data_IF_865094732883
#
_entry.id   IF_865094732883
#
_cell.length_a   1.000
_cell.length_b   1.000
_cell.length_c   1.000
_cell.angle_alpha   90.00
_cell.angle_beta   90.00
_cell.angle_gamma   90.00
#
_symmetry.space_group_name_H-M   'P 1'
#
loop_
_entity.id
_entity.type
_entity.pdbx_description
1 polymer ?
#
# COMPACT_ATOMS: atom_id res chain seq x y z
N UNK A 1 -10.12 10.81 13.41
CA UNK A 1 -9.24 11.81 13.02
C UNK A 1 -9.16 12.95 13.74
N UNK A 2 -7.45 13.32 13.93
CA UNK A 2 -7.61 14.83 14.81
C UNK A 2 -7.80 16.03 14.02
N UNK A 3 -9.21 15.98 13.74
CA UNK A 3 -9.85 16.62 13.16
C UNK A 3 -11.00 17.52 13.67
N UNK A 4 -11.06 18.88 14.10
CA UNK A 4 -12.04 19.15 14.32
C UNK A 4 -13.65 19.76 13.70
N UNK A 5 -13.87 19.33 12.53
CA UNK A 5 -14.83 19.64 11.40
C UNK A 5 -14.32 19.25 10.15
N UNK A 6 -15.20 19.37 8.95
CA UNK A 6 -14.85 19.00 7.70
C UNK A 6 -14.32 20.02 6.91
N UNK A 7 -14.01 21.07 7.67
CA UNK A 7 -13.00 21.89 6.81
C UNK A 7 -12.07 21.97 7.25
N UNK A 8 -12.03 21.56 8.38
CA UNK A 8 -10.86 21.67 9.00
C UNK A 8 -9.70 20.35 8.07
N UNK A 9 -10.62 19.00 8.04
CA UNK A 9 -10.01 17.47 7.62
C UNK A 9 -9.67 18.19 6.24
N UNK A 10 -10.50 18.92 5.24
CA UNK A 10 -10.26 19.99 3.98
C UNK A 10 -8.98 20.37 3.96
N UNK A 11 -9.06 21.24 4.44
CA UNK A 11 -7.78 21.98 5.03
C UNK A 11 -6.41 21.59 5.46
N UNK A 12 -6.47 20.53 5.87
CA UNK A 12 -5.10 19.84 6.43
C UNK A 12 -4.66 19.04 5.25
N UNK A 13 -5.98 18.18 4.35
CA UNK A 13 -5.28 17.26 3.61
C UNK A 13 -4.57 18.29 2.63
N UNK A 14 -5.08 19.40 1.99
CA UNK A 14 -4.66 20.16 1.22
C UNK A 14 -3.06 20.89 1.50
N UNK A 15 -2.93 21.00 2.90
CA UNK A 15 -1.51 21.77 3.59
C UNK A 15 -0.95 20.01 3.07
N UNK A 16 -0.67 18.82 3.34
CA UNK A 16 -0.74 17.95 3.81
C UNK A 16 0.00 17.40 2.07
N UNK A 17 -0.82 17.74 1.12
CA UNK A 17 -0.82 17.41 -0.38
C UNK A 17 0.35 18.37 -0.39
N UNK A 18 0.67 19.85 0.08
CA UNK A 18 1.69 20.55 -0.38
C UNK A 18 2.48 19.94 0.37
N UNK A 19 3.24 19.30 1.71
CA UNK A 19 4.15 19.38 2.12
C UNK A 19 4.83 18.16 1.56
N UNK A 20 4.18 16.87 1.25
CA UNK A 20 4.19 15.41 -0.16
C UNK A 20 4.83 16.41 -0.87
N UNK A 21 4.41 17.15 -1.70
CA UNK A 21 4.83 17.54 -2.89
C UNK A 21 6.17 17.91 -2.91
N UNK A 22 6.57 18.75 -1.86
CA UNK A 22 7.85 19.83 -1.38
C UNK A 22 8.81 18.37 -0.79
N UNK A 23 8.26 17.67 -0.18
CA UNK A 23 9.79 16.75 0.31
C UNK A 23 9.76 15.90 -0.92
N UNK A 24 8.86 15.47 -1.29
CA UNK A 24 9.18 14.50 -2.88
C UNK A 24 9.76 15.17 -3.87
N UNK A 25 9.80 16.66 -3.88
CA UNK A 25 10.61 17.29 -4.93
C UNK A 25 12.22 16.74 -5.62
N UNK A 26 12.51 16.24 -4.06
CA UNK A 26 13.72 15.84 -3.78
C UNK A 26 13.76 14.75 -4.85
N UNK A 27 14.91 14.12 -5.52
CA UNK A 27 15.05 12.59 -6.46
C UNK A 27 15.98 11.94 -4.77
N UNK A 28 16.42 12.24 -4.13
CA UNK A 28 16.65 11.46 -3.24
C UNK A 28 15.79 10.93 -2.61
N UNK A 29 15.03 11.86 -1.83
CA UNK A 29 13.64 11.20 -1.05
C UNK A 29 12.64 10.28 -1.79
N UNK A 30 12.61 10.43 -3.12
CA UNK A 30 11.31 9.76 -4.16
C UNK A 30 12.17 8.10 -4.28
N UNK A 31 13.64 8.31 -4.92
CA UNK A 31 14.54 7.06 -4.71
C UNK A 31 14.41 6.17 -3.77
N UNK A 32 14.74 6.84 -2.91
CA UNK A 32 14.62 5.95 -1.01
C UNK A 32 13.29 5.42 -0.97
N UNK A 33 12.17 6.43 -0.85
CA UNK A 33 10.91 5.93 -1.00
C UNK A 33 10.37 4.62 -1.63
N UNK A 34 10.51 4.55 -3.10
CA UNK A 34 10.47 3.29 -4.01
C UNK A 34 11.47 2.30 -3.55
N UNK A 35 12.55 2.61 -2.96
CA UNK A 35 13.00 1.54 -2.45
C UNK A 35 13.08 1.33 -1.71
N UNK A 36 12.16 1.27 -0.13
CA UNK A 36 11.77 1.39 1.23
C UNK A 36 10.64 0.42 0.97
N UNK A 37 9.99 0.69 -0.01
CA UNK A 37 8.51 0.20 -0.14
C UNK A 37 8.83 -1.21 -0.97
N UNK A 38 9.26 -1.54 -1.95
CA UNK A 38 9.92 -2.37 -2.66
C UNK A 38 10.43 -3.59 -1.50
N UNK A 39 11.64 -3.00 -1.15
CA UNK A 39 12.04 -4.00 -0.21
C UNK A 39 10.64 -4.28 1.41
N UNK A 40 10.20 -3.19 1.80
CA UNK A 40 8.88 -4.07 2.51
C UNK A 40 8.10 -4.93 2.12
N UNK A 41 7.44 -4.98 1.04
CA UNK A 41 6.43 -6.14 -0.01
C UNK A 41 7.46 -6.87 0.47
N UNK A 42 8.74 -7.40 -0.27
CA UNK A 42 9.29 -8.31 -0.62
C UNK A 42 9.81 -8.90 0.67
N UNK A 43 10.16 -8.44 1.38
CA UNK A 43 9.77 -8.95 3.29
C UNK A 43 8.69 -9.64 3.87
N UNK A 44 7.82 -9.36 3.34
CA UNK A 44 6.51 -9.52 3.68
C UNK A 44 6.35 -10.99 2.91
N UNK A 45 6.47 -10.79 1.76
CA UNK A 45 6.43 -11.95 0.85
C UNK A 45 7.76 -13.19 1.34
N UNK A 46 8.52 -12.84 1.66
CA UNK A 46 9.42 -14.08 2.36
C UNK A 46 9.33 -13.88 3.80
N UNK A 47 8.70 -13.90 4.21
CA UNK A 47 8.24 -13.49 5.89
C UNK A 47 6.63 -14.91 5.35
N UNK A 48 6.21 -15.18 4.65
CA UNK A 48 4.92 -15.64 3.86
C UNK A 48 5.80 -17.07 3.10
N UNK A 49 7.33 -17.49 3.01
CA UNK A 49 7.70 -18.28 2.53
C UNK A 49 7.41 -18.27 1.06
N UNK A 50 7.23 -17.23 0.22
CA UNK A 50 6.88 -16.54 -1.04
C UNK A 50 8.46 -16.12 -2.05
N UNK A 51 8.40 -16.37 -3.12
CA UNK A 51 9.81 -15.95 -3.97
C UNK A 51 9.44 -14.78 -4.14
N UNK A 52 10.04 -13.55 -3.67
CA UNK A 52 9.84 -11.94 -4.44
C UNK A 52 10.38 -11.58 -5.55
N UNK A 53 10.98 -12.63 -6.27
CA UNK A 53 11.27 -12.22 -7.89
C UNK A 53 9.97 -11.92 -8.90
N UNK A 54 8.70 -12.60 -8.28
CA UNK A 54 7.75 -11.96 -9.77
C UNK A 54 7.00 -10.54 -8.86
N UNK A 55 7.00 -10.25 -7.84
CA UNK A 55 7.12 -9.04 -7.15
C UNK A 55 7.94 -8.10 -7.75
N UNK A 56 9.00 -8.15 -7.69
CA UNK A 56 10.31 -7.27 -8.23
C UNK A 56 10.09 -6.85 -9.81
N UNK A 57 9.52 -8.11 -10.74
CA UNK A 57 9.41 -7.51 -11.99
C UNK A 57 8.32 -6.88 -12.06
N UNK A 58 6.69 -7.12 -11.17
CA UNK A 58 5.87 -6.38 -11.73
C UNK A 58 5.82 -5.08 -10.97
N UNK A 59 7.04 -5.06 -9.89
CA UNK A 59 6.89 -3.54 -9.34
C UNK A 59 8.15 -2.63 -10.47
N UNK A 60 8.91 -3.24 -11.01
CA UNK A 60 10.22 -2.64 -11.01
C UNK A 60 9.44 -1.84 -12.79
N UNK A 61 8.83 -2.56 -13.37
CA UNK A 61 7.87 -2.11 -14.83
C UNK A 61 6.78 -1.58 -14.13
N UNK A 62 6.04 -1.30 -13.19
CA UNK A 62 5.34 -0.41 -12.49
C UNK A 62 6.11 1.57 -12.44
N UNK A 63 7.29 1.13 -12.11
CA UNK A 63 8.19 2.04 -12.01
C UNK A 63 8.67 2.73 -13.04
N UNK A 64 8.77 1.63 -14.11
CA UNK A 64 9.57 2.45 -15.52
C UNK A 64 8.23 2.96 -16.14
N UNK A 65 7.35 2.51 -16.19
CA UNK A 65 5.84 3.10 -16.65
C UNK A 65 5.82 4.53 -16.10
N UNK A 66 5.75 4.56 -14.93
CA UNK A 66 5.43 5.93 -14.22
C UNK A 66 6.80 6.81 -14.59
N UNK A 67 8.29 6.34 -15.10
CA UNK A 67 8.99 7.01 -15.12
C UNK A 67 9.11 7.63 -16.92
N UNK A 68 7.69 7.35 -17.14
CA UNK A 68 7.96 8.01 -18.78
C UNK A 68 6.87 9.35 -18.70
N UNK A 69 6.74 10.37 -18.71
CA UNK A 69 5.80 11.39 -19.16
C UNK A 69 5.07 11.81 -19.61
N UNK A 70 4.94 10.61 -20.73
CA UNK A 70 3.69 10.46 -22.02
C UNK A 70 2.71 9.97 -20.96
N UNK A 71 3.38 8.95 -20.06
CA UNK A 71 1.85 8.11 -19.18
C UNK A 71 1.56 8.71 -18.54
N UNK A 72 2.27 10.09 -17.80
CA UNK A 72 1.20 10.36 -16.72
C UNK A 72 -0.16 11.11 -17.05
N UNK A 73 -0.25 11.42 -18.53
CA UNK A 73 -1.72 11.68 -18.86
C UNK A 73 -2.78 10.37 -19.14
N UNK A 74 -2.17 9.27 -19.14
CA UNK A 74 -2.77 8.37 -18.92
C UNK A 74 -3.18 7.45 -17.22
N UNK A 75 -2.04 7.77 -16.14
CA UNK A 75 -1.99 7.87 -14.72
C UNK A 75 -3.31 8.63 -14.81
N UNK A 76 -3.39 10.54 -15.18
CA UNK A 76 -4.62 11.05 -14.75
C UNK A 76 -5.81 10.89 -14.79
N UNK A 77 -5.74 10.48 -16.08
CA UNK A 77 -7.32 9.84 -16.75
C UNK A 77 -7.50 8.60 -16.11
N UNK A 78 -7.23 7.42 -15.69
CA UNK A 78 -7.20 6.46 -14.82
C UNK A 78 -7.90 6.85 -13.02
N UNK A 79 -6.91 7.28 -13.39
CA UNK A 79 -7.09 7.98 -11.69
C UNK A 79 -8.70 8.96 -11.44
N UNK A 80 -8.21 9.77 -12.45
CA UNK A 80 -9.77 10.42 -12.14
C UNK A 80 -11.05 9.58 -12.16
N UNK A 81 -10.95 8.68 -13.14
CA UNK A 81 -12.07 8.17 -13.15
C UNK A 81 -12.36 7.04 -12.44
N UNK A 82 -11.48 6.52 -11.35
CA UNK A 82 -11.86 6.64 -9.76
C UNK A 82 -11.57 7.10 -8.45
N UNK A 83 -12.15 8.60 -8.73
CA UNK A 83 -12.36 9.44 -7.64
C UNK A 83 -11.14 10.08 -7.11
N UNK A 84 -9.82 10.18 -7.86
CA UNK A 84 -8.92 9.81 -6.80
C UNK A 84 -8.63 11.79 -7.45
N UNK A 85 -8.60 12.54 -6.19
CA UNK A 85 -8.45 14.14 -6.60
C UNK A 85 -7.45 14.54 -7.24
N UNK A 86 -6.17 14.03 -6.34
CA UNK A 86 -4.97 14.70 -7.35
C UNK A 86 -3.81 13.39 -7.25
N UNK A 87 -2.97 13.77 -8.41
CA UNK A 87 -1.81 12.72 -8.53
C UNK A 87 -0.75 13.00 -7.67
N UNK A 88 -1.11 12.66 -6.23
CA UNK A 88 0.15 12.58 -5.40
C UNK A 88 0.25 11.76 -4.97
N UNK A 89 1.26 11.66 -3.93
CA UNK A 89 1.73 10.84 -2.87
C UNK A 89 0.27 10.29 -2.17
N UNK A 90 -0.26 11.52 -1.05
CA UNK A 90 -1.13 11.37 -0.39
C UNK A 90 -2.52 10.29 -0.68
N UNK A 91 -3.05 10.88 -2.48
CA UNK A 91 -3.80 10.78 -2.32
C UNK A 91 -4.00 9.29 -3.21
N UNK A 92 -2.83 9.27 -4.04
CA UNK A 92 -2.50 7.71 -4.67
C UNK A 92 -2.29 6.22 -3.74
N UNK A 93 -1.32 7.40 -2.72
CA UNK A 93 -0.08 6.11 -1.90
C UNK A 93 -1.23 6.04 -0.32
N UNK A 94 -1.73 6.61 -0.30
CA UNK A 94 -1.85 6.27 0.73
C UNK A 94 -3.52 6.52 1.19
N UNK A 95 -4.12 6.63 0.25
CA UNK A 95 -5.77 7.00 -0.09
C UNK A 95 -6.24 5.91 -0.46
N UNK A 96 -5.50 5.85 -1.94
CA UNK A 96 -6.22 4.96 -2.49
C UNK A 96 -5.36 3.94 -2.79
N UNK A 97 -4.02 3.73 -2.48
CA UNK A 97 -3.68 2.43 -2.37
C UNK A 97 -3.84 1.90 -1.06
N UNK A 98 -3.62 2.58 0.27
CA UNK A 98 -2.71 2.02 1.45
C UNK A 98 -4.51 1.89 2.45
N UNK A 99 -4.75 2.91 2.30
CA UNK A 99 -6.38 3.04 3.26
C UNK A 99 -7.50 2.25 2.97
N UNK A 100 -7.68 2.26 1.27
CA UNK A 100 -9.01 1.38 0.63
C UNK A 100 -8.05 0.22 0.55
N UNK A 101 -7.20 -0.07 0.37
CA UNK A 101 -7.36 -2.02 0.72
C UNK A 101 -7.31 -2.48 1.87
N UNK A 102 -6.91 -1.56 3.29
CA UNK A 102 -7.09 -1.84 4.21
C UNK A 102 -8.91 -2.02 4.92
N UNK A 103 -9.40 -1.02 4.16
CA UNK A 103 -11.43 -1.38 4.44
C UNK A 103 -11.68 -2.58 3.23
N UNK A 104 -10.89 -2.60 1.97
CA UNK A 104 -10.92 -3.81 1.53
C UNK A 104 -11.27 -5.13 2.42
N UNK A 105 -9.95 -5.17 2.84
CA UNK A 105 -9.52 -6.92 3.76
C UNK A 105 -10.69 -6.34 5.24
N UNK A 106 -11.15 -5.57 5.76
CA UNK A 106 -12.02 -5.16 6.64
C UNK A 106 -13.40 -5.56 6.55
N UNK A 107 -13.52 -5.64 4.86
CA UNK A 107 -15.03 -6.00 4.31
C UNK A 107 -14.60 -7.35 3.05
N UNK A 108 -14.15 -8.36 3.33
CA UNK A 108 -13.56 -8.87 2.46
C UNK A 108 -14.59 -10.06 1.84
N UNK A 109 -14.76 -10.31 0.33
CA UNK A 109 -15.84 -11.17 -0.39
C UNK A 109 -16.22 -12.84 0.58
N UNK A 110 -17.20 -12.97 0.19
CA UNK A 110 -17.37 -14.41 0.70
C UNK A 110 -16.88 -15.21 0.57
N UNK A 111 -16.50 -15.32 -0.80
CA UNK A 111 -15.32 -15.98 -1.50
C UNK A 111 -14.10 -16.34 -0.81
N UNK A 112 -13.42 -15.31 -0.22
CA UNK A 112 -11.97 -15.25 0.58
C UNK A 112 -12.46 -15.54 1.97
N UNK A 113 -13.62 -15.45 2.41
CA UNK A 113 -14.17 -15.65 3.79
C UNK A 113 -14.48 -17.28 4.06
N UNK A 114 -14.96 -18.19 3.04
CA UNK A 114 -15.26 -19.18 2.81
C UNK A 114 -13.75 -20.10 2.41
N UNK A 115 -12.82 -19.31 2.45
CA UNK A 115 -11.23 -19.72 2.01
C UNK A 115 -10.56 -19.93 3.73
N UNK A 116 -10.50 -18.79 3.87
CA UNK A 116 -9.83 -18.40 5.09
C UNK A 116 -10.10 -18.65 6.95
N UNK A 117 -11.76 -18.58 6.61
CA UNK A 117 -12.38 -18.92 7.79
C UNK A 117 -12.35 -20.95 7.95
N UNK A 118 -11.64 -21.29 6.74
CA UNK A 118 -12.46 -23.02 6.80
C UNK A 118 -11.01 -23.85 7.67
N UNK A 119 -11.86 -24.43 8.68
CA UNK A 119 -10.61 -25.15 9.75
C UNK A 119 -9.88 -26.33 8.79
N UNK A 120 -11.09 -27.00 7.44
CA UNK A 120 -10.74 -28.27 7.37
C UNK A 120 -9.69 -28.03 6.14
N UNK A 121 -9.39 -26.79 5.72
CA UNK A 121 -8.10 -26.68 4.57
C UNK A 121 -7.18 -26.46 4.96
N UNK A 122 -5.55 -27.59 4.31
CA UNK A 122 -4.69 -27.19 4.64
C UNK A 122 -4.37 -26.02 4.72
N UNK A 123 -3.35 -25.03 5.37
CA UNK A 123 -2.64 -24.25 4.67
C UNK A 123 -2.49 -23.73 3.70
N UNK A 124 -1.74 -24.86 2.57
CA UNK A 124 -1.37 -25.09 1.22
C UNK A 124 -2.66 -24.72 0.49
N UNK A 125 -3.41 -25.50 0.69
CA UNK A 125 -5.07 -25.55 0.13
C UNK A 125 -5.80 -24.26 0.29
N UNK A 126 -5.47 -23.72 1.61
CA UNK A 126 -5.53 -22.19 1.35
C UNK A 126 -5.07 -21.44 0.39
N UNK A 127 -4.18 -21.14 0.51
CA UNK A 127 -3.02 -20.74 -0.54
C UNK A 127 -3.38 -20.35 -2.11
N UNK A 128 -3.50 -22.19 -2.00
CA UNK A 128 -3.82 -22.32 -3.76
C UNK A 128 -5.34 -22.08 -4.03
N UNK A 129 -6.41 -22.06 -3.19
CA UNK A 129 -7.73 -21.74 -3.51
C UNK A 129 -7.62 -20.04 -3.35
N UNK A 130 -6.93 -19.50 -2.82
CA UNK A 130 -7.09 -18.36 -2.17
C UNK A 130 -6.33 -17.34 -3.48
N UNK A 131 -5.19 -17.75 -4.05
CA UNK A 131 -4.57 -17.23 -5.28
C UNK A 131 -5.70 -17.40 -6.30
N UNK A 132 -6.20 -18.34 -6.39
CA UNK A 132 -7.57 -18.99 -8.04
C UNK A 132 -7.88 -17.70 -7.11
N UNK A 133 -8.99 -17.11 -6.62
CA UNK A 133 -10.53 -16.73 -6.13
C UNK A 133 -9.62 -14.94 -6.15
N UNK A 134 -8.37 -14.53 -5.83
CA UNK A 134 -8.12 -13.40 -5.84
C UNK A 134 -7.89 -13.18 -7.83
N UNK A 135 -7.14 -14.02 -8.50
CA UNK A 135 -6.61 -14.25 -10.11
C UNK A 135 -8.22 -14.07 -10.40
N UNK A 136 -8.96 -14.88 -10.02
CA UNK A 136 -10.39 -14.47 -11.32
C UNK A 136 -11.08 -13.20 -10.78
N UNK A 137 -11.18 -12.59 -9.57
CA UNK A 137 -11.12 -11.06 -9.25
C UNK A 137 -10.71 -10.22 -10.40
N UNK A 138 -8.96 -10.49 -10.04
CA UNK A 138 -8.51 -9.90 -11.24
C UNK A 138 -8.59 -9.62 -12.44
N UNK A 139 -8.74 -10.91 -13.35
CA UNK A 139 -9.12 -11.56 -14.44
C UNK A 139 -10.47 -10.14 -14.77
N UNK A 140 -11.44 -10.63 -14.23
CA UNK A 140 -13.14 -9.91 -14.25
C UNK A 140 -12.60 -8.34 -14.47
N UNK A 141 -12.08 -7.88 -13.16
CA UNK A 141 -11.61 -6.72 -13.36
C UNK A 141 -11.11 -5.91 -14.31
N UNK A 142 -9.67 -6.61 -15.07
CA UNK A 142 -8.67 -6.39 -15.91
C UNK A 142 -9.92 -6.38 -17.65
N UNK A 143 -10.62 -7.59 -17.50
CA UNK A 143 -11.41 -7.46 -18.61
C UNK A 143 -12.48 -6.40 -18.85
N UNK A 144 -12.78 -5.46 -17.85
CA UNK A 144 -13.42 -4.14 -17.74
C UNK A 144 -12.51 -2.71 -18.06
N UNK A 145 -11.23 -3.11 -18.33
CA UNK A 145 -10.03 -1.60 -18.23
C UNK A 145 -10.25 -1.35 -19.87
N UNK A 146 -10.55 0.20 -20.28
CA UNK A 146 -10.27 0.66 -21.39
C UNK A 146 -8.87 0.42 -22.06
N UNK A 147 -7.77 0.16 -20.94
CA UNK A 147 -6.41 0.34 -21.52
C UNK A 147 -5.82 -0.74 -20.54
N UNK A 148 -5.23 -1.30 -21.53
CA UNK A 148 -4.36 -2.99 -21.38
C UNK A 148 -3.21 -2.80 -21.15
N UNK A 149 -2.67 -1.36 -20.82
CA UNK A 149 -1.04 -1.50 -20.75
C UNK A 149 -1.19 0.31 -19.77
N UNK A 150 -2.19 0.80 -18.74
CA UNK A 150 -2.63 1.62 -18.26
C UNK A 150 -1.86 1.38 -16.62
N UNK A 151 -1.85 2.14 -15.65
CA UNK A 151 -1.37 2.51 -14.48
C UNK A 151 -2.01 1.44 -13.93
N UNK A 152 -3.81 1.31 -14.06
CA UNK A 152 -4.13 0.00 -13.36
C UNK A 152 -3.77 -0.74 -14.15
N UNK A 153 -3.67 -1.68 -14.86
CA UNK A 153 -3.06 -2.73 -15.13
C UNK A 153 -1.93 -3.39 -14.70
N UNK A 154 -0.79 -2.28 -14.75
CA UNK A 154 0.28 -2.68 -14.02
C UNK A 154 0.20 -2.69 -12.01
N UNK A 155 -0.66 -1.95 -11.88
CA UNK A 155 -1.51 -2.35 -10.56
C UNK A 155 -1.90 -3.90 -10.29
N UNK A 156 -2.79 -3.84 -11.43
CA UNK A 156 -3.40 -5.30 -11.13
C UNK A 156 -2.06 -6.61 -11.51
N UNK A 157 -0.74 -6.22 -12.01
CA UNK A 157 -0.06 -6.98 -11.80
C UNK A 157 1.03 -6.85 -10.66
N UNK A 158 0.95 -6.18 -9.93
CA UNK A 158 1.51 -6.28 -8.10
C UNK A 158 0.49 -7.24 -7.80
N UNK A 159 -0.86 -6.55 -7.59
CA UNK A 159 -1.90 -7.06 -6.84
C UNK A 159 -1.89 -8.56 -6.89
N UNK A 160 -1.70 -9.04 -8.13
CA UNK A 160 -2.28 -10.89 -8.41
C UNK A 160 -0.79 -11.35 -7.46
N UNK A 161 0.42 -10.85 -7.62
CA UNK A 161 1.61 -11.33 -6.76
C UNK A 161 1.32 -11.19 -5.07
N UNK A 162 1.00 -10.01 -4.26
CA UNK A 162 1.28 -9.31 -3.02
C UNK A 162 -0.40 -9.99 -2.72
N UNK A 163 -2.02 -9.73 -3.21
CA UNK A 163 -2.55 -9.74 -2.83
C UNK A 163 -2.94 -11.01 -2.30
N UNK A 164 -3.09 -12.21 -2.41
CA UNK A 164 -2.79 -13.38 -1.91
C UNK A 164 -2.01 -13.36 -0.37
N UNK A 165 -0.95 -13.59 -0.15
CA UNK A 165 -0.24 -13.00 0.82
C UNK A 165 -0.76 -12.15 2.15
N UNK A 166 -0.81 -11.12 1.69
CA UNK A 166 -1.47 -9.72 2.36
C UNK A 166 -2.70 -10.35 3.05
N UNK A 167 -3.66 -10.58 2.32
CA UNK A 167 -5.07 -11.31 2.65
C UNK A 167 -4.75 -12.60 3.72
N UNK A 168 -4.03 -13.62 3.02
CA UNK A 168 -3.77 -14.78 4.19
C UNK A 168 -3.11 -13.81 5.78
N UNK A 169 -2.47 -12.96 5.40
CA UNK A 169 -1.21 -12.53 6.69
C UNK A 169 -2.46 -11.89 7.19
N UNK A 170 -3.84 -11.28 7.05
CA UNK A 170 -4.25 -10.72 7.61
C UNK A 170 -6.01 -11.20 8.19
N UNK A 171 -6.54 -12.38 7.68
CA UNK A 171 -7.31 -13.03 8.00
C UNK A 171 -7.33 -14.12 7.90
N UNK A 172 -5.44 -14.95 7.28
CA UNK A 172 -5.46 -16.60 7.66
C UNK A 172 -5.39 -16.40 9.01
N UNK A 173 -4.38 -17.98 9.48
CA UNK A 173 -4.65 -18.74 10.32
C UNK A 173 -3.28 -19.06 10.99
N UNK A 174 -2.29 -18.30 10.04
CA UNK A 174 -0.93 -18.12 10.32
C UNK A 174 -0.97 -16.80 11.40
N UNK A 175 -0.39 -17.16 12.85
CA UNK A 175 -0.19 -16.31 13.45
C UNK A 175 1.25 -15.30 13.45
N UNK A 176 1.77 -15.29 13.21
CA UNK A 176 3.32 -14.87 12.85
C UNK A 176 3.11 -13.98 11.49
N UNK A 177 2.65 -13.98 10.73
CA UNK A 177 2.10 -13.29 9.77
C UNK A 177 1.10 -12.55 9.76
N UNK A 178 0.14 -13.07 10.86
CA UNK A 178 -0.99 -11.68 11.21
C UNK A 178 -0.29 -10.75 11.82
N UNK A 179 0.56 -11.10 12.90
CA UNK A 179 1.48 -9.97 13.54
C UNK A 179 1.75 -8.70 12.93
N UNK A 180 2.90 -9.31 12.08
CA UNK A 180 3.37 -8.65 10.82
C UNK A 180 2.76 -8.18 10.32
N UNK A 181 1.69 -8.28 9.85
CA UNK A 181 0.22 -7.59 8.99
C UNK A 181 -0.37 -6.39 9.53
N UNK A 182 -0.91 -6.55 11.13
CA UNK A 182 -1.59 -6.10 11.51
C UNK A 182 -0.30 -4.52 12.26
N UNK A 183 1.01 -4.83 12.57
CA UNK A 183 1.69 -3.97 12.84
C UNK A 183 1.89 -3.21 11.74
N UNK A 184 1.79 -3.44 10.39
CA UNK A 184 2.06 -2.64 9.18
C UNK A 184 1.43 -2.10 9.05
N UNK A 185 -0.50 -2.61 9.34
CA UNK A 185 -1.40 -2.06 9.24
C UNK A 185 -1.67 -0.87 10.57
N UNK A 186 -0.88 -0.94 11.44
CA UNK A 186 -1.21 0.12 12.93
C UNK A 186 0.25 1.37 12.74
N UNK A 187 1.39 0.76 12.13
CA UNK A 187 2.10 2.21 11.47
C UNK A 187 1.63 3.15 10.69
N UNK A 188 0.83 2.49 9.57
CA UNK A 188 0.23 3.21 8.60
C UNK A 188 -1.11 3.80 9.10
N UNK A 189 -1.92 3.38 9.71
CA UNK A 189 -3.17 4.12 10.66
C UNK A 189 -2.44 4.79 11.72
N UNK A 190 -1.20 4.76 12.32
CA UNK A 190 -0.77 5.83 13.16
C UNK A 190 -0.09 7.04 11.98
N UNK A 191 0.79 6.81 11.24
CA UNK A 191 1.39 7.60 10.43
C UNK A 191 0.20 8.92 10.14
N UNK A 192 -0.82 8.32 9.59
CA UNK A 192 -2.09 9.03 9.21
C UNK A 192 -3.13 9.69 10.10
N UNK A 193 -2.84 9.36 11.80
CA UNK A 193 -3.15 10.00 12.81
C UNK A 193 -2.04 10.87 13.04
N UNK A 194 -1.07 10.83 13.40
CA UNK A 194 0.00 11.52 13.62
C UNK A 194 0.29 12.78 12.27
N UNK A 195 0.15 12.49 11.43
CA UNK A 195 0.31 13.73 10.27
C UNK A 195 -0.81 15.04 9.98
N UNK A 196 -2.19 14.56 10.54
CA UNK A 196 -3.13 15.56 10.98
C UNK A 196 -2.97 16.19 12.64
N UNK A 197 -2.47 15.33 13.15
CA UNK A 197 -2.03 15.94 14.87
C UNK A 197 -1.44 17.37 14.96
N UNK A 198 -2.17 18.50 15.11
CA UNK A 198 -1.29 19.72 15.58
C UNK A 198 0.02 19.55 16.70
N UNK A 199 0.17 18.40 17.33
CA UNK A 199 0.77 19.13 18.43
C UNK A 199 1.67 17.72 18.06
N UNK A 200 1.63 16.42 16.80
CA UNK A 200 2.82 16.42 16.28
C UNK A 200 3.61 16.84 15.29
N UNK A 201 2.31 17.75 14.22
CA UNK A 201 3.46 18.29 13.13
C UNK A 201 3.34 19.69 13.35
N UNK A 202 4.09 20.38 12.66
CA UNK A 202 3.74 21.84 13.06
C UNK A 202 3.30 22.83 11.48
N UNK A 203 1.86 22.87 11.51
CA UNK A 203 1.40 23.57 10.41
C UNK A 203 1.40 25.22 10.65
N UNK A 204 2.78 25.39 11.00
CA UNK A 204 2.97 26.53 10.96
C UNK A 204 3.41 27.42 9.67
N UNK A 205 3.75 26.75 9.03
CA UNK A 205 4.35 27.01 7.43
C UNK A 205 4.65 25.37 7.01
N UNK A 206 4.60 25.61 6.04
CA UNK A 206 4.82 24.57 4.80
C UNK A 206 6.24 23.86 4.69
N UNK A 207 7.71 24.88 4.98
CA UNK A 207 8.44 23.58 4.97
C UNK A 207 8.87 22.90 5.99
N UNK A 208 8.57 23.89 7.57
CA UNK A 208 8.43 22.93 8.97
C UNK A 208 7.12 21.73 8.94
N UNK A 209 6.47 21.54 8.11
CA UNK A 209 5.23 20.72 7.68
C UNK A 209 5.43 19.45 6.91
N UNK A 210 6.30 19.99 5.65
CA UNK A 210 7.20 18.64 4.77
C UNK A 210 8.22 18.13 5.70
N UNK A 211 8.76 18.84 6.55
CA UNK A 211 10.14 18.12 7.25
C UNK A 211 9.66 17.51 8.26
N UNK A 212 8.33 17.60 8.95
CA UNK A 212 8.14 16.93 10.41
C UNK A 212 7.03 15.48 9.25
N UNK A 213 6.29 15.57 8.42
CA UNK A 213 5.71 14.72 7.70
C UNK A 213 6.84 13.53 7.17
N UNK A 214 7.71 13.98 6.69
CA UNK A 214 8.69 13.37 5.86
C UNK A 214 9.31 12.73 6.88
N UNK A 215 9.58 13.25 8.18
CA UNK A 215 10.42 12.60 9.30
C UNK A 215 9.37 11.68 9.79
N UNK A 216 8.06 11.84 9.77
CA UNK A 216 7.22 10.55 10.73
C UNK A 216 7.42 9.42 9.66
N UNK A 217 7.10 9.84 8.58
CA UNK A 217 6.64 8.98 7.51
C UNK A 217 8.21 7.61 6.70
N UNK A 218 9.52 8.85 7.34
CA UNK A 218 10.98 8.03 7.38
C UNK A 218 11.10 7.05 8.28
N UNK A 219 10.19 7.47 9.56
CA UNK A 219 10.51 6.47 10.62
C UNK A 219 9.75 5.48 11.16
N UNK A 220 8.52 5.66 10.20
CA UNK A 220 7.58 4.39 10.53
C UNK A 220 8.23 3.39 9.97
N UNK A 221 8.29 3.48 8.53
CA UNK A 221 8.78 2.98 7.20
C UNK A 221 10.00 2.09 8.07
N UNK A 222 11.07 2.86 8.32
CA UNK A 222 12.38 1.95 8.99
C UNK A 222 11.94 1.28 10.59
N UNK A 223 10.86 1.88 11.44
CA UNK A 223 10.42 0.55 12.12
C UNK A 223 9.80 -0.38 11.85
N UNK A 224 8.84 -0.60 10.71
CA UNK A 224 8.42 -1.95 10.00
C UNK A 224 9.41 -2.35 9.56
N UNK A 225 10.50 -1.83 8.72
CA UNK A 225 11.84 -2.57 8.23
C UNK A 225 12.65 -3.19 9.04
N UNK A 226 12.72 -2.52 10.69
CA UNK A 226 13.59 -2.91 11.27
C UNK A 226 12.73 -4.09 12.37
N UNK A 227 11.31 -4.31 12.40
CA UNK A 227 10.29 -5.40 12.76
C UNK A 227 10.71 -6.68 11.64
N UNK A 228 10.49 -6.40 10.36
CA UNK A 228 10.40 -7.50 9.46
C UNK A 228 12.35 -8.24 9.40
N UNK A 229 13.13 -7.38 9.78
CA UNK A 229 14.20 -7.55 9.79
C UNK A 229 15.11 -8.81 11.06
N UNK A 230 14.46 -8.22 12.42
CA UNK A 230 14.99 -8.67 13.52
C UNK A 230 14.00 -9.83 13.75
N UNK A 231 13.11 -10.25 13.30
CA UNK A 231 12.09 -11.09 13.57
C UNK A 231 12.85 -12.81 12.30
N UNK A 232 13.15 -13.93 12.92
CA UNK A 232 13.97 -14.69 12.33
C UNK A 232 12.46 -15.22 11.05
N UNK A 233 13.00 -15.62 10.24
CA UNK A 233 12.48 -16.50 8.92
C UNK A 233 12.06 -17.50 9.69
N UNK A 234 10.53 -18.10 9.10
CA UNK A 234 10.35 -19.36 9.22
C UNK A 234 11.31 -20.40 8.68
N UNK A 235 11.84 -21.34 9.22
CA UNK A 235 12.40 -22.67 9.21
C UNK A 235 11.54 -23.61 8.16
N UNK A 236 12.41 -23.55 7.01
CA UNK A 236 11.67 -24.42 5.85
C UNK A 236 11.39 -25.95 6.65
#
# INVERSE_FOLDING_TARGET
>A
CACESEIDFKAKVWCIRQAFNMALSDEHNRMWLAQAGRQLIADLLRHARKDPAPFYVAYDSMVQFLMDEHNLRIVEEELKQRRVPEIGFWDVMVDFVLIDSFEDLSRPPSAVLAVTRNMFLSQSMKESTLTTVIWSMLKAKRARLSLTNGFISHFYDISEVISPVITLGFLGTDEHMRDLCQYFKEQTCSFVVDIFNVNRVRYTGLKELSEDVWMILRTRIEMVQTRLSTELLPVA
#
